data_IF_097771621940
#
_entry.id   IF_097771621940
#
_cell.length_a   1.000
_cell.length_b   1.000
_cell.length_c   1.000
_cell.angle_alpha   90.00
_cell.angle_beta   90.00
_cell.angle_gamma   90.00
#
_symmetry.space_group_name_H-M   'P 1'
#
loop_
_entity.id
_entity.type
_entity.pdbx_description
1 polymer ?
#
# COMPACT_ATOMS: atom_id res chain seq x y z
N UNK A 1 -8.34 -14.74 5.64
CA UNK A 1 -8.79 -13.19 6.35
C UNK A 1 -7.72 -12.04 5.74
N UNK A 2 -8.12 -11.31 5.30
CA UNK A 2 -7.07 -9.79 4.75
C UNK A 2 -7.43 -8.86 6.28
N UNK A 3 -5.89 -8.96 7.12
CA UNK A 3 -6.17 -7.81 8.25
C UNK A 3 -5.19 -6.50 7.88
N UNK A 4 -5.52 -5.17 7.97
CA UNK A 4 -5.11 -4.20 7.86
C UNK A 4 -5.03 -3.24 9.27
N UNK A 5 -3.88 -3.49 9.61
CA UNK A 5 -3.67 -2.37 11.09
C UNK A 5 -2.79 -1.62 10.76
N UNK A 6 -3.47 -0.39 11.51
CA UNK A 6 -3.14 1.00 11.82
C UNK A 6 -2.63 1.38 12.88
N UNK A 7 -1.45 2.20 12.53
CA UNK A 7 -0.34 2.18 14.20
C UNK A 7 -0.32 3.28 13.93
N UNK A 8 -0.67 4.82 14.95
CA UNK A 8 -0.93 6.28 14.67
C UNK A 8 0.77 6.66 15.50
N UNK A 9 1.84 7.31 14.79
CA UNK A 9 2.25 7.65 15.78
C UNK A 9 2.15 8.77 16.98
N UNK A 10 2.92 8.91 18.12
CA UNK A 10 2.51 9.45 19.29
C UNK A 10 2.25 11.10 18.55
N UNK A 11 2.89 11.44 17.78
CA UNK A 11 2.69 12.94 17.17
C UNK A 11 1.76 13.09 16.47
N UNK A 12 1.28 12.23 15.86
CA UNK A 12 0.19 12.36 14.79
C UNK A 12 0.80 12.94 13.49
N UNK A 13 1.84 12.73 13.39
CA UNK A 13 2.86 12.98 11.97
C UNK A 13 2.94 11.66 11.30
N UNK A 14 3.42 10.99 11.61
CA UNK A 14 3.05 9.46 10.40
C UNK A 14 2.03 8.41 11.18
N UNK A 15 2.21 7.27 10.09
CA UNK A 15 1.80 6.10 10.58
C UNK A 15 2.07 5.12 10.16
N UNK A 16 2.50 4.31 10.68
CA UNK A 16 2.90 2.79 10.21
C UNK A 16 1.63 1.75 9.92
N UNK A 17 1.43 1.70 8.05
CA UNK A 17 0.19 1.01 7.60
C UNK A 17 0.36 -0.61 7.57
N UNK A 18 0.39 -1.26 8.15
CA UNK A 18 0.88 -2.91 7.56
C UNK A 18 -0.46 -3.89 7.22
N UNK A 19 -0.50 -4.87 6.21
CA UNK A 19 -1.35 -5.60 5.39
C UNK A 19 -1.05 -7.01 5.54
N UNK A 20 -1.68 -7.68 6.34
CA UNK A 20 -1.54 -9.03 6.52
C UNK A 20 -2.36 -9.51 5.16
N UNK A 21 -1.80 -10.62 4.24
CA UNK A 21 -2.52 -10.73 2.52
C UNK A 21 -2.63 -12.62 3.35
N UNK A 22 -3.59 -12.91 3.74
CA UNK A 22 -4.31 -14.50 4.08
C UNK A 22 -4.46 -14.71 3.02
N UNK A 23 -3.37 -15.41 1.78
CA UNK A 23 -3.69 -16.47 0.99
C UNK A 23 -3.58 -17.66 1.05
N UNK A 24 -4.47 -18.76 0.65
CA UNK A 24 -4.73 -20.52 0.18
C UNK A 24 -3.67 -20.59 0.11
N UNK A 25 -2.67 -20.62 -1.46
CA UNK A 25 -1.88 -20.26 -2.64
C UNK A 25 -0.46 -19.22 -2.34
N UNK A 26 0.42 -19.60 -2.42
CA UNK A 26 1.60 -18.72 -2.35
C UNK A 26 1.43 -17.92 -3.32
N UNK A 27 1.57 -17.17 -3.74
CA UNK A 27 1.61 -16.13 -5.21
C UNK A 27 3.15 -15.19 -4.83
N UNK A 28 3.91 -15.59 -6.22
CA UNK A 28 4.91 -14.90 -5.96
C UNK A 28 4.68 -13.33 -6.57
N UNK A 29 5.36 -12.36 -5.61
CA UNK A 29 5.02 -11.00 -6.09
C UNK A 29 6.38 -10.27 -5.81
N UNK A 30 6.56 -9.17 -6.77
CA UNK A 30 7.75 -8.68 -6.83
C UNK A 30 7.85 -7.37 -5.93
N UNK A 31 9.09 -7.20 -5.65
CA UNK A 31 9.02 -6.41 -4.63
C UNK A 31 8.37 -4.24 -5.47
N UNK A 32 7.77 -3.73 -4.05
CA UNK A 32 7.53 -2.64 -4.80
C UNK A 32 8.67 -1.48 -5.25
N UNK A 33 7.80 -1.27 -6.65
CA UNK A 33 9.23 -0.37 -7.75
C UNK A 33 8.03 0.76 -7.93
N UNK A 34 8.71 2.16 -7.81
CA UNK A 34 8.06 2.84 -7.90
C UNK A 34 7.91 3.41 -9.78
N UNK A 35 6.71 3.39 -10.64
CA UNK A 35 6.21 3.06 -11.78
C UNK A 35 5.49 3.98 -12.18
N UNK A 36 5.39 4.97 -13.38
CA UNK A 36 4.56 5.76 -13.96
C UNK A 36 3.23 5.15 -13.83
N UNK A 37 2.10 5.53 -14.15
CA UNK A 37 0.72 5.23 -14.22
C UNK A 37 0.17 6.26 -14.35
N UNK A 38 -0.68 6.39 -15.52
CA UNK A 38 -1.87 7.80 -15.75
C UNK A 38 -1.28 9.10 -15.48
N UNK A 39 0.05 9.02 -15.22
CA UNK A 39 0.67 10.25 -15.13
C UNK A 39 0.90 10.83 -13.52
N UNK A 40 0.58 9.54 -12.61
CA UNK A 40 1.24 10.01 -11.19
C UNK A 40 2.01 8.98 -10.58
N UNK A 41 2.98 8.90 -10.12
CA UNK A 41 4.08 7.91 -9.55
C UNK A 41 3.25 7.00 -8.52
N UNK A 42 3.27 5.97 -8.53
CA UNK A 42 2.84 4.57 -7.57
C UNK A 42 3.96 3.59 -7.65
N UNK A 43 3.99 3.46 -6.39
CA UNK A 43 4.34 2.41 -5.19
C UNK A 43 3.89 1.60 -5.23
N UNK A 44 3.81 -0.01 -5.84
CA UNK A 44 2.99 -1.29 -5.16
C UNK A 44 4.08 -2.70 -5.79
N UNK A 45 3.84 -3.52 -4.77
CA UNK A 45 4.10 -4.70 -4.96
C UNK A 45 3.34 -5.10 -6.30
N UNK A 46 3.88 -5.87 -7.28
CA UNK A 46 3.21 -6.69 -8.41
C UNK A 46 2.64 -7.89 -8.13
N UNK A 47 1.80 -8.48 -8.70
CA UNK A 47 1.70 -10.07 -8.52
C UNK A 47 2.27 -10.31 -10.10
N UNK A 48 3.28 -11.64 -9.91
CA UNK A 48 3.46 -11.65 -11.42
C UNK A 48 2.40 -12.82 -11.91
N UNK A 49 1.82 -13.28 -11.15
CA UNK A 49 0.43 -13.78 -11.71
C UNK A 49 -0.63 -12.84 -12.40
N UNK A 50 -1.20 -12.39 -11.59
CA UNK A 50 -2.88 -11.44 -11.73
C UNK A 50 -2.05 -10.17 -12.24
N UNK A 51 -1.05 -9.61 -12.03
CA UNK A 51 -0.62 -8.26 -12.48
C UNK A 51 -0.98 -7.40 -11.43
N UNK A 52 -1.60 -7.55 -10.79
CA UNK A 52 -2.03 -6.25 -9.29
C UNK A 52 -1.66 -6.34 -8.04
N UNK A 53 -2.00 -5.12 -7.26
CA UNK A 53 -1.77 -5.08 -6.15
C UNK A 53 -2.33 -5.38 -5.06
N UNK A 54 -2.36 -5.41 -4.07
CA UNK A 54 -3.27 -5.69 -2.52
C UNK A 54 -2.87 -4.44 -1.87
N UNK A 55 -1.23 -3.42 -2.26
CA UNK A 55 -1.42 -1.90 -1.60
C UNK A 55 -0.68 -1.72 -2.48
N UNK A 56 -0.93 -0.03 -2.66
CA UNK A 56 -0.09 1.03 -3.80
C UNK A 56 -0.30 2.49 -2.62
N UNK A 57 1.07 3.00 -3.06
CA UNK A 57 1.32 4.57 -2.81
C UNK A 57 1.39 4.93 -3.64
N UNK A 58 0.74 6.71 -3.74
CA UNK A 58 1.07 7.77 -4.78
C UNK A 58 2.04 8.54 -4.18
N UNK A 59 2.49 9.41 -4.86
CA UNK A 59 3.58 10.75 -4.44
C UNK A 59 2.59 11.79 -3.55
N UNK A 60 1.37 11.57 -3.83
CA UNK A 60 0.97 12.68 -2.94
C UNK A 60 0.79 12.34 -1.35
N UNK A 61 0.87 10.77 -1.35
CA UNK A 61 1.35 9.99 0.25
C UNK A 61 -0.32 9.59 0.45
N UNK A 62 -0.72 8.98 -0.59
CA UNK A 62 -2.31 8.23 -0.40
C UNK A 62 -1.91 7.02 -0.38
N UNK A 63 -1.93 6.15 0.61
CA UNK A 63 -2.14 4.84 0.27
C UNK A 63 -3.61 3.83 0.17
N UNK A 64 -3.69 2.82 -0.69
CA UNK A 64 -4.93 2.06 -1.08
C UNK A 64 -4.49 0.74 -0.70
N UNK A 65 -5.51 0.52 0.20
CA UNK A 65 -5.45 -1.11 0.61
C UNK A 65 -6.81 -1.94 0.49
N UNK A 66 -6.85 -2.77 -1.13
CA UNK A 66 -7.60 -3.47 -1.67
C UNK A 66 -8.11 -4.41 -0.38
N UNK A 67 -9.18 -4.78 0.41
CA UNK A 67 -9.65 -5.79 1.06
C UNK A 67 -10.63 -6.43 0.49
N UNK A 68 -11.14 -7.68 0.76
CA UNK A 68 -12.16 -8.62 0.56
C UNK A 68 -13.41 -8.07 0.55
N UNK A 69 -13.79 -7.64 1.36
CA UNK A 69 -15.08 -6.87 0.61
C UNK A 69 -14.86 -5.01 0.77
N UNK A 70 -13.79 -4.20 0.45
CA UNK A 70 -13.86 -2.90 0.07
C UNK A 70 -12.39 -2.88 -0.47
N UNK A 71 -12.39 -1.09 0.01
CA UNK A 71 -10.81 -0.74 -0.22
C UNK A 71 -10.84 0.31 1.28
N UNK A 72 -9.72 0.40 1.77
CA UNK A 72 -9.11 1.54 2.80
C UNK A 72 -8.42 2.43 1.82
N UNK A 73 -8.76 3.73 1.99
CA UNK A 73 -7.99 4.91 1.69
C UNK A 73 -6.99 5.62 2.69
N UNK A 74 -5.80 5.60 3.07
CA UNK A 74 -5.16 6.64 3.94
C UNK A 74 -4.61 7.90 3.09
N UNK A 75 -5.18 9.03 3.81
CA UNK A 75 -3.48 10.22 3.17
C UNK A 75 -2.52 10.35 4.24
N UNK A 76 -1.52 10.64 3.80
CA UNK A 76 -0.45 11.00 4.69
C UNK A 76 -0.67 12.39 4.29
N UNK A 77 -0.16 13.54 5.16
CA UNK A 77 0.42 14.75 5.57
C UNK A 77 1.29 14.90 4.48
N UNK A 78 1.43 15.62 3.08
CA UNK A 78 2.15 15.59 2.28
C UNK A 78 3.75 15.51 2.42
N UNK A 79 4.21 16.03 3.88
CA UNK A 79 5.54 16.48 4.10
C UNK A 79 6.29 15.10 5.04
N UNK A 80 6.17 14.14 4.97
CA UNK A 80 6.81 12.99 5.31
C UNK A 80 6.78 11.46 4.89
N UNK A 81 6.54 11.03 3.64
CA UNK A 81 6.79 9.79 2.64
C UNK A 81 8.31 9.66 3.17
N UNK A 82 8.31 8.55 4.36
CA UNK A 82 9.87 8.22 4.20
C UNK A 82 10.21 7.47 3.28
N UNK A 83 11.22 8.02 2.96
CA UNK A 83 11.49 7.41 1.50
C UNK A 83 12.88 6.87 2.13
N UNK A 84 13.22 5.04 1.94
CA UNK A 84 14.00 4.59 2.46
C UNK A 84 14.77 4.79 1.38
#
# INVERSE_FOLDING_TARGET
MCTVSYIPASDNSSFALTSNRAEKVFRPTLPPVVTWHNGTKLAFPRDEKAGGSWIAINEDGRVCCPIQWGRIIFKLPTSKVCRT
#
